data_IF_573153264981
#
_entry.id   IF_573153264981
#
_cell.length_a   1.000
_cell.length_b   1.000
_cell.length_c   1.000
_cell.angle_alpha   90.00
_cell.angle_beta   90.00
_cell.angle_gamma   90.00
#
_symmetry.space_group_name_H-M   'P 1'
#
loop_
_entity.id
_entity.type
_entity.pdbx_description
1 polymer ?
#
# COMPACT_ATOMS: atom_id res chain seq x y z
N UNK A 1 -7.36 -10.78 5.91
CA UNK A 1 -6.40 -10.68 5.28
C UNK A 1 -5.63 -12.13 5.47
N UNK A 2 -5.15 -13.35 4.79
CA UNK A 2 -4.64 -14.24 4.87
C UNK A 2 -3.13 -14.08 4.66
N UNK A 3 -1.94 -14.72 4.80
CA UNK A 3 -0.69 -14.14 4.33
C UNK A 3 0.02 -14.55 2.88
N UNK A 4 -1.10 -15.09 2.26
CA UNK A 4 -0.89 -15.45 0.84
C UNK A 4 -1.29 -15.05 -0.23
N UNK A 5 -3.15 -13.96 0.47
CA UNK A 5 -2.88 -13.09 -0.02
C UNK A 5 -2.33 -11.74 -0.55
N UNK A 6 -1.82 -11.23 1.36
CA UNK A 6 -0.70 -10.22 1.21
C UNK A 6 0.46 -10.09 0.23
N UNK A 7 1.16 -11.52 0.40
CA UNK A 7 2.11 -12.02 -0.56
C UNK A 7 2.05 -11.38 -1.69
N UNK A 8 1.14 -12.16 -2.55
CA UNK A 8 0.24 -11.94 -3.61
C UNK A 8 0.35 -10.31 -4.39
N UNK A 9 -0.29 -9.46 -2.80
CA UNK A 9 -0.96 -8.02 -3.40
C UNK A 9 1.11 -7.76 -3.15
N UNK A 10 1.96 -8.05 -2.47
CA UNK A 10 2.83 -7.78 -2.52
C UNK A 10 3.47 -7.80 -3.20
N UNK A 11 3.82 -8.32 -3.83
CA UNK A 11 5.05 -8.98 -5.63
C UNK A 11 4.05 -8.31 -6.50
N UNK A 12 2.24 -8.13 -6.48
CA UNK A 12 1.62 -7.30 -7.47
C UNK A 12 1.84 -6.02 -7.71
N UNK A 13 2.11 -5.22 -6.36
CA UNK A 13 2.65 -3.91 -5.75
C UNK A 13 4.21 -3.86 -6.61
N UNK A 14 5.10 -4.19 -6.30
CA UNK A 14 6.64 -4.53 -6.31
C UNK A 14 6.63 -4.52 -8.39
N UNK A 15 5.81 -5.02 -9.14
CA UNK A 15 5.43 -5.45 -10.57
C UNK A 15 4.75 -4.09 -11.22
N UNK A 16 3.93 -3.58 -10.34
CA UNK A 16 3.43 -1.93 -10.81
C UNK A 16 4.42 -1.17 -10.69
N UNK A 17 5.08 -1.26 -9.56
CA UNK A 17 6.06 0.14 -9.22
C UNK A 17 7.47 -0.11 -10.16
N UNK A 18 7.92 -1.11 -10.82
CA UNK A 18 8.63 -1.75 -11.84
C UNK A 18 9.47 -1.95 -11.02
N UNK A 19 9.22 -2.99 -10.19
CA UNK A 19 10.65 -3.43 -9.01
C UNK A 19 10.66 -5.08 -9.37
N UNK A 20 11.36 -5.27 -10.45
CA UNK A 20 11.69 -6.98 -10.63
C UNK A 20 12.31 -7.78 -9.25
N UNK A 21 11.12 -8.32 -8.29
CA UNK A 21 11.48 -9.24 -7.30
C UNK A 21 12.62 -10.60 -7.30
N UNK A 22 12.94 -10.61 -8.82
CA UNK A 22 14.54 -11.51 -8.87
C UNK A 22 15.58 -10.83 -8.90
N UNK A 23 15.53 -9.76 -9.45
CA UNK A 23 16.44 -8.85 -9.41
C UNK A 23 16.79 -7.78 -8.50
N UNK A 24 15.49 -7.64 -7.45
CA UNK A 24 16.20 -6.71 -6.53
C UNK A 24 15.58 -7.33 -5.46
N UNK A 25 16.96 -7.12 -4.29
CA UNK A 25 16.20 -7.48 -2.09
C UNK A 25 15.82 -6.64 -1.56
N UNK A 26 14.79 -7.55 -1.22
CA UNK A 26 13.24 -6.56 -0.75
C UNK A 26 13.46 -8.17 0.42
N UNK A 27 12.22 -7.03 1.77
CA UNK A 27 12.08 -7.89 3.00
C UNK A 27 10.07 -7.12 3.09
N UNK A 28 9.04 -8.53 3.28
CA UNK A 28 7.63 -8.09 3.60
C UNK A 28 7.59 -8.74 5.24
N UNK A 29 7.42 -7.57 6.02
CA UNK A 29 6.91 -7.95 7.41
C UNK A 29 5.33 -7.48 7.95
N UNK A 30 4.83 -8.77 8.12
CA UNK A 30 3.11 -8.29 8.55
C UNK A 30 3.30 -8.14 10.07
N UNK A 31 2.83 -7.24 10.63
CA UNK A 31 2.25 -6.83 11.65
C UNK A 31 0.73 -7.21 12.43
N UNK A 32 0.56 -7.42 13.80
CA UNK A 32 -0.61 -7.91 14.15
C UNK A 32 -0.83 -6.29 15.33
N UNK A 33 -0.63 -5.33 15.33
CA UNK A 33 -0.17 -4.36 15.99
C UNK A 33 -1.77 -3.53 16.33
N UNK A 34 -2.32 -3.56 15.08
CA UNK A 34 -3.23 -2.82 14.53
C UNK A 34 -4.76 -3.73 14.48
N UNK A 35 -5.93 -2.81 14.31
CA UNK A 35 -7.21 -3.54 13.93
C UNK A 35 -7.38 -3.60 13.09
N UNK A 36 -6.76 -3.22 11.33
CA UNK A 36 -6.73 -3.61 10.14
C UNK A 36 -5.08 -4.27 9.82
N UNK A 37 -5.37 -5.47 8.99
CA UNK A 37 -4.40 -5.87 8.60
C UNK A 37 -2.93 -5.09 7.96
N UNK A 38 -1.70 -5.37 7.80
CA UNK A 38 -1.02 -4.30 7.48
C UNK A 38 0.41 -5.05 7.51
N UNK A 39 1.02 -4.86 6.11
CA UNK A 39 2.72 -4.99 6.52
C UNK A 39 3.69 -3.74 5.69
N UNK A 40 5.27 -4.26 6.19
CA UNK A 40 6.27 -3.37 5.84
C UNK A 40 6.50 -4.01 4.70
N UNK A 41 6.64 -3.43 3.52
CA UNK A 41 7.49 -3.61 2.17
C UNK A 41 8.68 -2.50 2.32
N UNK A 42 9.87 -3.68 2.10
CA UNK A 42 11.49 -3.09 2.21
C UNK A 42 11.74 -3.47 1.10
N UNK A 43 12.08 -2.32 0.36
CA UNK A 43 13.08 -2.68 -1.59
C UNK A 43 14.56 -1.82 -1.19
N UNK A 44 15.32 -2.48 -1.70
CA UNK A 44 16.62 -2.05 -2.21
C UNK A 44 16.92 -1.54 -2.99
N UNK A 45 16.30 -0.25 -3.09
CA UNK A 45 16.62 0.82 -4.72
C UNK A 45 17.74 0.25 -5.22
N UNK A 46 19.02 -0.39 -5.00
CA UNK A 46 20.16 -1.03 -5.60
C UNK A 46 19.78 -2.24 -6.16
N UNK A 47 19.56 -2.56 -7.60
CA UNK A 47 19.29 -4.29 -7.81
C UNK A 47 20.60 -5.26 -7.78
N UNK A 48 20.31 -6.56 -7.83
CA UNK A 48 21.40 -7.76 -8.01
C UNK A 48 22.33 -7.17 -9.14
N UNK A 49 22.42 -5.98 -10.15
CA UNK A 49 23.26 -6.11 -11.03
C UNK A 49 23.79 -4.86 -10.75
N UNK A 50 23.50 -3.83 -9.87
CA UNK A 50 23.86 -2.65 -9.48
C UNK A 50 23.16 -1.58 -10.44
N UNK A 51 22.27 -1.54 -10.64
CA UNK A 51 21.38 -0.78 -11.47
C UNK A 51 20.51 -0.16 -10.27
N UNK A 52 20.29 1.31 -9.87
CA UNK A 52 19.24 2.15 -9.70
C UNK A 52 18.14 2.10 -9.61
N UNK A 53 17.43 2.02 -9.38
CA UNK A 53 15.51 1.99 -9.48
C UNK A 53 15.13 3.36 -9.01
N UNK A 54 14.38 4.24 -10.71
CA UNK A 54 13.77 5.70 -10.24
C UNK A 54 13.33 5.64 -8.91
N UNK A 55 13.70 6.68 -8.33
CA UNK A 55 12.31 7.46 -7.14
C UNK A 55 11.44 8.70 -7.71
N UNK A 56 11.73 8.64 -9.30
CA UNK A 56 10.80 10.03 -9.76
C UNK A 56 9.56 9.59 -9.81
N UNK A 57 8.85 10.19 -8.92
CA UNK A 57 7.20 10.47 -8.63
C UNK A 57 6.72 9.47 -8.22
N UNK A 58 7.61 8.54 -7.35
CA UNK A 58 7.58 7.51 -6.79
C UNK A 58 6.07 7.71 -5.53
N UNK A 59 5.85 8.80 -4.94
CA UNK A 59 4.85 8.73 -4.51
C UNK A 59 3.37 8.39 -5.35
N UNK A 60 3.32 9.39 -6.85
CA UNK A 60 2.66 9.31 -7.21
C UNK A 60 2.32 7.60 -7.81
N UNK A 61 3.22 7.35 -8.29
CA UNK A 61 3.44 5.69 -8.84
C UNK A 61 3.04 4.60 -8.13
N UNK A 62 2.81 5.02 -7.04
CA UNK A 62 2.69 3.79 -5.44
C UNK A 62 1.54 4.60 -5.08
N UNK A 63 0.57 5.38 -5.31
CA UNK A 63 -1.04 5.72 -5.28
C UNK A 63 -1.56 5.05 -5.64
N UNK A 64 -0.84 5.27 -7.45
CA UNK A 64 -1.59 4.82 -8.96
C UNK A 64 -1.68 3.11 -8.62
N UNK A 65 -0.57 2.44 -8.41
CA UNK A 65 -0.46 0.78 -7.87
C UNK A 65 -1.45 0.59 -6.63
N UNK A 66 -1.46 1.18 -6.05
CA UNK A 66 -2.76 0.70 -4.83
C UNK A 66 -3.93 1.11 -5.44
N UNK A 67 -4.36 1.92 -5.99
CA UNK A 67 -5.50 2.04 -6.52
C UNK A 67 -5.90 1.32 -7.82
N UNK A 68 -4.59 0.93 -8.58
CA UNK A 68 -5.59 -0.08 -9.47
C UNK A 68 -5.34 -1.58 -8.78
N UNK A 69 -4.97 -2.15 -7.27
CA UNK A 69 -4.65 -3.54 -6.74
C UNK A 69 -6.14 -3.43 -6.19
N UNK A 70 -6.71 -1.94 -5.37
CA UNK A 70 -7.79 -2.10 -4.34
C UNK A 70 -8.94 -2.52 -5.37
N UNK A 71 -8.69 -2.07 -7.16
CA UNK A 71 -10.06 -2.54 -8.18
C UNK A 71 -9.61 -3.87 -8.54
N UNK A 72 -8.58 -4.19 -8.62
CA UNK A 72 -8.02 -5.43 -9.12
C UNK A 72 -8.63 -6.68 -8.33
N UNK A 73 -8.50 -6.47 -6.89
CA UNK A 73 -9.12 -7.37 -5.50
C UNK A 73 -9.99 -7.09 -4.84
N UNK A 74 -10.84 -6.04 -5.29
CA UNK A 74 -12.24 -5.88 -4.82
C UNK A 74 -11.48 -5.00 -3.40
N UNK A 75 -10.67 -4.49 -2.44
CA UNK A 75 -10.35 -4.28 -1.71
C UNK A 75 -11.20 -2.45 -1.16
N UNK A 76 -10.93 -2.43 -0.13
CA UNK A 76 -11.68 -0.65 -0.10
C UNK A 76 -10.57 0.35 -0.28
N UNK A 77 -11.77 0.87 -1.62
CA UNK A 77 -10.34 2.15 -1.78
C UNK A 77 -10.46 2.97 -0.49
N UNK A 78 -8.92 3.30 -0.34
CA UNK A 78 -8.40 4.35 1.00
C UNK A 78 -8.61 5.47 1.04
N UNK A 79 -8.73 5.97 -0.12
CA UNK A 79 -9.36 7.09 -0.31
C UNK A 79 -10.52 7.81 0.17
N UNK A 80 -11.36 6.81 -0.62
CA UNK A 80 -12.97 6.85 0.00
C UNK A 80 -13.04 6.63 1.63
N UNK A 81 -12.59 5.84 2.43
CA UNK A 81 -12.31 5.16 4.21
C UNK A 81 -12.58 6.60 4.42
N UNK A 82 -11.09 7.39 4.00
CA UNK A 82 -10.39 8.58 4.62
C UNK A 82 -11.33 9.61 4.42
N UNK A 83 -11.88 9.80 3.36
CA UNK A 83 -13.46 10.61 2.82
C UNK A 83 -14.63 10.54 3.95
N UNK A 84 -14.92 9.35 4.13
CA UNK A 84 -15.92 9.25 4.61
C UNK A 84 -15.65 9.37 6.52
N UNK A 85 -14.72 8.78 6.70
CA UNK A 85 -14.30 9.11 7.83
C UNK A 85 -14.14 10.30 8.35
N UNK A 86 -13.60 11.31 7.11
CA UNK A 86 -13.41 13.24 7.78
C UNK A 86 -15.05 13.46 8.12
N UNK A 87 -16.21 13.11 6.95
CA UNK A 87 -17.32 13.67 7.00
C UNK A 87 -18.19 13.02 8.41
N UNK A 88 -17.74 11.51 8.50
CA UNK A 88 -18.38 10.93 10.22
C UNK A 88 -17.62 11.56 11.23
N UNK A 89 -16.62 12.20 11.47
CA UNK A 89 -15.83 12.73 12.62
C UNK A 89 -16.50 14.62 12.30
N UNK A 90 -16.87 15.12 10.88
CA UNK A 90 -17.34 16.36 11.29
C UNK A 90 -19.02 16.35 11.67
N UNK A 91 -19.74 15.26 11.32
CA UNK A 91 -21.07 15.28 11.46
C UNK A 91 -21.27 14.96 13.64
N UNK A 92 -20.63 14.27 13.94
CA UNK A 92 -20.48 13.91 14.84
C UNK A 92 -19.58 15.14 15.79
N UNK A 93 -18.64 16.19 15.47
CA UNK A 93 -18.30 16.93 15.89
C UNK A 93 -19.46 18.30 15.49
N UNK A 94 -20.56 18.25 14.60
CA UNK A 94 -21.37 19.21 14.49
C UNK A 94 -22.60 18.60 15.50
N UNK A 95 -22.83 17.41 16.22
CA UNK A 95 -23.66 17.02 17.18
C UNK A 95 -23.24 16.66 18.51
N UNK A 96 -21.69 17.37 18.94
CA UNK A 96 -21.59 17.57 20.42
C UNK A 96 -22.12 18.79 20.81
N UNK A 97 -22.94 18.80 21.76
CA UNK A 97 -23.66 19.55 22.74
C UNK A 97 -22.66 20.46 23.66
N UNK A 98 -21.70 20.71 23.42
CA UNK A 98 -20.92 20.97 24.26
C UNK A 98 -19.95 22.28 23.40
#
# INVERSE_FOLDING_TARGET
MTDELMRELTLAYMEKMDIDAAKTQWAVVRHYDQDHPHCHLIVNRVTNDGKVLSDSKSFERSEKACRALEKEYGLIDAGQLGIAKKLQEAQDGLLSPY
#
